data_IF_121657336526
#
_entry.id   IF_121657336526
#
_cell.length_a   1.000
_cell.length_b   1.000
_cell.length_c   1.000
_cell.angle_alpha   90.00
_cell.angle_beta   90.00
_cell.angle_gamma   90.00
#
_symmetry.space_group_name_H-M   'P 1'
#
loop_
_entity.id
_entity.type
_entity.pdbx_description
1 polymer ?
#
# COMPACT_ATOMS: atom_id res chain seq x y z
N UNK A 1 -11.92 -12.42 21.68
CA UNK A 1 -13.06 -11.57 20.75
C UNK A 1 -12.53 -11.54 19.20
N UNK A 2 -12.45 -11.56 18.37
CA UNK A 2 -12.14 -11.35 17.41
C UNK A 2 -12.65 -10.20 16.58
N UNK A 3 -11.89 -9.41 16.81
CA UNK A 3 -12.31 -7.77 16.58
C UNK A 3 -12.34 -7.67 15.21
N UNK A 4 -13.73 -7.12 14.62
CA UNK A 4 -14.81 -7.99 14.01
C UNK A 4 -14.49 -7.06 12.44
N UNK A 5 -14.00 -5.89 12.10
CA UNK A 5 -13.88 -4.88 11.45
C UNK A 5 -12.52 -4.27 11.57
N UNK A 6 -11.40 -4.52 11.72
CA UNK A 6 -10.30 -4.06 11.66
C UNK A 6 -9.71 -3.37 10.20
N UNK A 7 -9.89 -2.65 10.25
CA UNK A 7 -9.33 -2.03 8.47
C UNK A 7 -8.23 -2.09 8.20
N UNK A 8 -7.64 -3.39 6.98
CA UNK A 8 -6.36 -3.61 6.90
C UNK A 8 -6.20 -2.94 5.70
N UNK A 9 -5.37 -2.20 5.72
CA UNK A 9 -4.56 -1.46 4.11
C UNK A 9 -3.53 -2.53 3.94
N UNK A 10 -3.92 -2.92 2.34
CA UNK A 10 -2.81 -3.95 1.89
C UNK A 10 -2.09 -3.28 1.13
N UNK A 11 -2.11 -2.52 0.39
CA UNK A 11 -1.25 -1.83 -0.45
C UNK A 11 -1.27 0.19 -0.10
N UNK A 12 -0.45 0.43 -1.35
CA UNK A 12 0.01 2.17 -1.14
C UNK A 12 -1.23 2.79 -1.92
N UNK A 13 -1.88 2.36 -3.01
CA UNK A 13 -3.55 3.01 -3.05
C UNK A 13 -4.02 3.32 -2.27
N UNK A 14 -4.30 2.21 -1.09
CA UNK A 14 -5.04 1.97 -0.23
C UNK A 14 -5.07 2.90 0.98
N UNK A 15 -3.65 3.19 1.12
CA UNK A 15 -3.05 3.90 1.97
C UNK A 15 -3.20 5.16 1.36
N UNK A 16 -3.21 5.53 -0.01
CA UNK A 16 -3.05 7.19 0.02
C UNK A 16 -5.28 7.74 0.09
N UNK A 17 -5.90 6.71 -0.63
CA UNK A 17 -6.90 6.81 0.01
C UNK A 17 -7.18 6.49 1.32
N UNK A 18 -7.01 6.13 2.02
CA UNK A 18 -7.28 6.43 4.00
C UNK A 18 -6.96 7.43 4.16
N UNK A 19 -5.66 7.88 3.52
CA UNK A 19 -4.75 9.33 4.15
C UNK A 19 -5.53 10.69 3.44
N UNK A 20 -6.49 10.53 2.64
CA UNK A 20 -7.45 11.37 2.10
C UNK A 20 -8.46 11.47 2.39
N UNK A 21 -9.22 10.52 3.31
CA UNK A 21 -10.40 10.08 3.66
C UNK A 21 -10.07 10.56 5.24
N UNK A 22 -8.60 10.47 6.08
CA UNK A 22 -8.64 10.98 7.42
C UNK A 22 -8.36 12.31 7.39
N UNK A 23 -7.87 12.86 6.45
CA UNK A 23 -7.96 14.39 6.36
C UNK A 23 -9.12 15.30 6.14
N UNK A 24 -9.93 14.21 5.17
CA UNK A 24 -11.55 14.87 5.19
C UNK A 24 -12.07 14.88 6.00
N UNK A 25 -12.17 13.83 7.21
CA UNK A 25 -12.63 14.19 8.34
C UNK A 25 -12.00 14.84 9.19
N UNK A 26 -11.43 15.33 9.51
CA UNK A 26 -10.39 16.82 9.87
C UNK A 26 -11.01 17.72 9.95
N UNK A 27 -11.85 18.14 8.68
CA UNK A 27 -12.30 19.16 8.50
C UNK A 27 -13.67 19.27 8.85
N UNK A 28 -14.53 17.83 8.77
CA UNK A 28 -15.71 17.93 9.46
C UNK A 28 -16.13 18.02 10.51
N UNK A 29 -18.03 18.43 11.05
CA UNK A 29 -18.10 18.38 12.21
C UNK A 29 -18.22 17.35 12.43
N UNK A 30 -17.59 17.44 13.87
CA UNK A 30 -16.93 15.55 14.52
C UNK A 30 -18.41 14.91 15.43
N UNK A 31 -18.69 14.32 14.28
CA UNK A 31 -19.85 13.06 15.43
C UNK A 31 -18.86 12.41 15.52
N UNK A 32 -20.12 11.19 16.50
CA UNK A 32 -19.39 9.92 17.12
C UNK A 32 -18.54 9.11 16.10
N UNK A 33 -19.54 9.26 14.89
CA UNK A 33 -18.77 7.92 13.82
C UNK A 33 -18.02 8.77 13.06
N UNK A 34 -17.49 10.06 12.52
CA UNK A 34 -16.98 10.31 12.22
C UNK A 34 -14.99 10.73 12.79
N UNK A 35 -15.08 10.65 14.28
CA UNK A 35 -14.82 10.89 14.79
C UNK A 35 -14.16 9.19 15.22
N UNK A 36 -14.68 8.25 15.53
CA UNK A 36 -14.52 6.76 15.61
C UNK A 36 -13.82 6.22 14.25
N UNK A 37 -14.65 6.56 13.20
CA UNK A 37 -13.99 6.39 11.61
C UNK A 37 -12.14 6.93 11.29
N UNK A 38 -11.85 7.80 11.89
CA UNK A 38 -10.81 8.77 12.14
C UNK A 38 -9.75 7.86 12.89
N UNK A 39 -10.07 7.74 14.26
CA UNK A 39 -9.40 6.66 14.49
C UNK A 39 -8.94 5.27 14.03
N UNK A 40 -9.75 4.75 13.63
CA UNK A 40 -9.76 3.56 13.22
C UNK A 40 -8.86 3.76 11.29
N UNK A 41 -9.16 4.50 10.29
CA UNK A 41 -7.83 4.95 9.65
C UNK A 41 -6.71 5.33 10.17
N UNK A 42 -6.37 6.17 11.07
CA UNK A 42 -5.18 6.33 11.57
C UNK A 42 -4.58 5.23 12.13
N UNK A 43 -4.68 4.83 12.62
CA UNK A 43 -4.50 2.86 13.23
C UNK A 43 -4.03 2.16 11.87
N UNK A 44 -4.85 2.09 11.14
CA UNK A 44 -4.63 1.22 10.03
C UNK A 44 -3.40 1.91 9.09
N UNK A 45 -2.96 3.11 9.06
CA UNK A 45 -2.01 3.96 8.09
C UNK A 45 -1.10 3.58 8.64
N UNK A 46 -0.53 3.72 10.23
CA UNK A 46 0.19 3.43 11.34
C UNK A 46 0.69 1.85 11.10
N UNK A 47 0.11 0.98 11.16
CA UNK A 47 0.21 -0.07 11.18
C UNK A 47 0.62 -1.00 9.61
N UNK A 48 0.23 0.10 8.89
CA UNK A 48 0.88 -0.72 6.96
C UNK A 48 2.15 0.51 6.93
N UNK A 49 2.38 1.68 7.68
CA UNK A 49 3.71 2.14 7.79
C UNK A 49 4.69 1.85 8.34
N UNK A 50 4.90 1.02 9.43
CA UNK A 50 5.87 0.42 10.44
C UNK A 50 5.81 -0.90 10.16
N UNK A 51 4.75 -1.90 8.85
CA UNK A 51 5.39 -3.16 8.73
C UNK A 51 5.77 -2.74 7.46
N UNK A 52 5.74 -1.89 6.34
CA UNK A 52 6.62 -1.29 5.24
C UNK A 52 7.94 -0.77 5.68
N UNK A 53 7.88 0.07 6.51
CA UNK A 53 9.25 0.31 7.08
C UNK A 53 10.41 -0.70 7.51
N UNK A 54 9.59 -1.79 8.09
CA UNK A 54 10.59 -3.31 8.39
C UNK A 54 11.00 -3.62 7.32
N UNK A 55 10.36 -3.45 6.27
CA UNK A 55 10.28 -4.11 5.23
C UNK A 55 11.91 -3.71 4.38
N UNK A 56 13.17 -4.16 4.27
CA UNK A 56 14.51 -3.84 3.92
C UNK A 56 14.39 -4.58 2.02
N UNK A 57 14.63 -2.81 1.12
CA UNK A 57 15.10 -3.55 0.21
C UNK A 57 15.39 -4.55 -0.19
N UNK A 58 14.59 -5.33 -1.53
CA UNK A 58 15.32 -6.47 -1.68
C UNK A 58 16.57 -6.08 -2.64
N UNK A 59 17.65 -6.39 -2.58
CA UNK A 59 19.07 -6.50 -3.17
C UNK A 59 18.58 -7.44 -4.42
N UNK A 60 18.59 -6.38 -5.86
CA UNK A 60 18.83 -7.29 -6.99
C UNK A 60 20.40 -7.41 -6.67
N UNK A 61 21.03 -8.66 -7.06
CA UNK A 61 22.03 -9.54 -7.01
C UNK A 61 22.76 -8.77 -8.52
N UNK A 62 23.80 -8.29 -8.53
CA UNK A 62 23.97 -7.76 -9.81
C UNK A 62 23.93 -8.35 -11.39
N UNK A 63 24.56 -9.55 -11.32
CA UNK A 63 24.25 -11.00 -11.76
C UNK A 63 22.77 -11.19 -12.56
N UNK A 64 22.18 -10.55 -12.03
CA UNK A 64 20.47 -10.62 -12.07
C UNK A 64 20.08 -9.33 -12.77
N UNK A 65 20.99 -8.34 -12.85
CA UNK A 65 20.33 -7.41 -13.83
C UNK A 65 20.81 -7.49 -15.16
N UNK A 66 21.38 -8.34 -16.01
CA UNK A 66 21.48 -8.74 -17.22
C UNK A 66 20.55 -9.84 -17.65
N UNK A 67 19.59 -10.27 -16.78
CA UNK A 67 18.84 -11.02 -17.19
C UNK A 67 16.93 -9.97 -17.13
N UNK A 68 16.84 -9.17 -16.18
CA UNK A 68 16.04 -8.47 -16.28
C UNK A 68 15.81 -7.61 -18.04
N UNK A 69 17.17 -7.10 -17.96
CA UNK A 69 17.36 -6.22 -19.16
C UNK A 69 17.11 -6.84 -20.46
N UNK A 70 17.76 -8.08 -20.61
CA UNK A 70 17.22 -9.17 -21.57
C UNK A 70 16.29 -9.62 -21.79
N UNK A 71 15.23 -9.40 -20.65
CA UNK A 71 13.99 -9.80 -20.67
C UNK A 71 12.98 -9.36 -21.89
N UNK A 72 13.23 -7.69 -21.40
CA UNK A 72 12.42 -6.65 -22.63
C UNK A 72 12.83 -6.87 -24.00
N UNK A 73 13.96 -7.70 -24.78
CA UNK A 73 13.94 -7.89 -25.89
C UNK A 73 13.05 -8.86 -26.53
N UNK A 74 13.00 -9.94 -25.39
CA UNK A 74 12.35 -11.28 -26.06
C UNK A 74 11.10 -11.07 -26.22
N UNK A 75 10.45 -10.47 -26.11
CA UNK A 75 8.88 -10.53 -26.14
C UNK A 75 8.05 -9.34 -27.11
N UNK A 76 9.06 -9.79 -28.24
CA UNK A 76 8.12 -8.61 -29.74
C UNK A 76 8.86 -9.49 -30.65
N UNK A 77 9.27 -10.62 -30.63
CA UNK A 77 10.02 -11.44 -31.84
C UNK A 77 8.63 -12.53 -31.84
N UNK A 78 7.68 -13.10 -30.63
CA UNK A 78 6.67 -14.14 -31.81
C UNK A 78 5.52 -13.61 -32.22
N UNK A 79 5.33 -13.04 -33.24
CA UNK A 79 4.01 -12.93 -34.17
C UNK A 79 4.69 -12.89 -35.50
N UNK A 80 4.89 -14.34 -36.41
CA UNK A 80 5.13 -14.48 -37.58
C UNK A 80 5.36 -16.10 -37.66
N UNK A 81 4.19 -16.65 -37.48
CA UNK A 81 3.98 -17.71 -38.58
C UNK A 81 2.52 -17.98 -39.04
#
# INVERSE_FOLDING_TARGET
MPEADAVMISSYEERKAAILRAAALINCSRGSDEEREFEMLTQAIAEFDIVQAAQSPIEIPPAFMQFIRGAGRRQVATKAS
#
